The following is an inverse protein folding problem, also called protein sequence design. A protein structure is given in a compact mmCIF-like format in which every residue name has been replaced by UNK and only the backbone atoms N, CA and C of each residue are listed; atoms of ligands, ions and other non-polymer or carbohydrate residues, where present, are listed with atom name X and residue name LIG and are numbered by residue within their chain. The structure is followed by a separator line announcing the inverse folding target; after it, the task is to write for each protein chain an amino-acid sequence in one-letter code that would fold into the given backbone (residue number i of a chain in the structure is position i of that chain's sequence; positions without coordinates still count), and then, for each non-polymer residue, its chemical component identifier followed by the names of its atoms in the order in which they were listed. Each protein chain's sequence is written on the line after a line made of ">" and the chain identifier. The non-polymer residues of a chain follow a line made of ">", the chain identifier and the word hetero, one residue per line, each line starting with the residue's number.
data_IF_250478563899
#
_entry.id   IF_250478563899
#
_cell.length_a   1.000
_cell.length_b   1.000
_cell.length_c   1.000
_cell.angle_alpha   90.00
_cell.angle_beta   90.00
_cell.angle_gamma   90.00
#
_symmetry.space_group_name_H-M   'P 1'
#
loop_
_entity.id
_entity.type
_entity.pdbx_description
1 polymer ?
#
# COMPACT_ATOMS: atom_id res chain seq x y z
N UNK A 1 -8.83 -5.06 -24.58
CA UNK A 1 -8.76 -6.15 -23.60
C UNK A 1 -8.90 -5.64 -22.28
N UNK A 2 -9.14 -6.01 -21.17
CA UNK A 2 -9.21 -5.06 -19.54
C UNK A 2 -7.96 -5.49 -19.39
N UNK A 3 -7.92 -3.98 -18.49
CA UNK A 3 -6.49 -4.38 -17.67
C UNK A 3 -6.42 -5.18 -16.81
N UNK A 4 -5.72 -5.77 -16.19
CA UNK A 4 -5.80 -6.35 -15.04
C UNK A 4 -4.74 -5.95 -13.99
N UNK A 5 -5.94 -5.44 -12.70
CA UNK A 5 -4.99 -4.92 -11.54
C UNK A 5 -5.22 -5.66 -10.03
N UNK A 6 -4.01 -5.63 -9.51
CA UNK A 6 -4.10 -6.41 -8.26
C UNK A 6 -3.49 -5.31 -7.32
N UNK A 7 -4.29 -5.38 -5.93
CA UNK A 7 -3.96 -4.57 -4.79
C UNK A 7 -3.10 -5.45 -3.78
N UNK A 8 -1.76 -5.07 -3.66
CA UNK A 8 -1.43 -6.15 -2.47
C UNK A 8 -1.18 -4.89 -1.23
N UNK A 9 -1.28 -5.24 -0.17
CA UNK A 9 -0.78 -4.61 1.01
C UNK A 9 -1.79 -4.67 2.62
N UNK A 10 -1.89 -4.05 3.17
CA UNK A 10 -2.00 -4.26 4.85
C UNK A 10 -3.63 -3.87 5.03
N UNK A 11 -4.49 -3.20 6.31
CA UNK A 11 -5.11 -3.03 6.73
C UNK A 11 -5.91 -2.06 5.77
N UNK A 12 -5.21 -1.03 5.24
CA UNK A 12 -5.43 0.10 4.46
C UNK A 12 -5.84 -0.37 3.08
N UNK A 13 -5.41 -0.96 2.52
CA UNK A 13 -5.45 -2.19 1.64
C UNK A 13 -7.00 -2.89 1.82
N UNK A 14 -6.81 -3.82 2.69
CA UNK A 14 -7.92 -4.72 2.80
C UNK A 14 -9.24 -4.03 2.74
N UNK A 15 -9.39 -3.15 3.90
CA UNK A 15 -10.71 -1.98 4.13
C UNK A 15 -11.85 -2.98 4.22
N UNK A 16 -12.14 -3.93 5.17
CA UNK A 16 -13.21 -4.90 5.14
C UNK A 16 -13.49 -5.65 3.81
N UNK A 17 -12.46 -6.06 3.11
CA UNK A 17 -12.71 -7.04 1.59
C UNK A 17 -13.23 -7.96 2.13
N UNK A 18 -11.95 -8.41 3.18
CA UNK A 18 -12.48 -10.58 3.78
C UNK A 18 -13.60 -10.62 4.06
N UNK A 19 -14.20 -9.33 4.57
CA UNK A 19 -15.22 -9.16 5.84
C UNK A 19 -16.44 -8.95 5.32
N UNK A 20 -16.87 -8.71 4.15
CA UNK A 20 -17.88 -8.37 3.28
C UNK A 20 -18.59 -10.01 2.87
N UNK A 21 -19.96 -9.84 2.63
CA UNK A 21 -20.37 -11.21 2.10
C UNK A 21 -19.97 -11.78 0.40
N UNK A 22 -20.11 -10.66 -0.27
CA UNK A 22 -19.78 -10.87 -1.65
C UNK A 22 -18.11 -11.68 -2.03
N UNK A 23 -18.52 -12.30 -2.88
CA UNK A 23 -17.17 -13.08 -3.46
C UNK A 23 -16.67 -11.78 -4.09
N UNK A 24 -15.41 -11.82 -3.93
CA UNK A 24 -14.22 -10.71 -4.85
C UNK A 24 -14.59 -9.52 -4.66
N UNK A 25 -15.32 -9.18 -3.43
CA UNK A 25 -15.51 -7.71 -2.59
C UNK A 25 -14.17 -6.92 -2.47
N UNK A 26 -14.38 -5.64 -3.13
CA UNK A 26 -12.77 -4.73 -3.18
C UNK A 26 -12.83 -4.00 -1.94
N UNK A 27 -14.26 -4.18 -0.41
CA UNK A 27 -13.71 -3.57 0.28
C UNK A 27 -14.44 -2.03 0.25
N UNK A 28 -14.41 -0.90 1.50
CA UNK A 28 -15.24 -0.19 1.17
C UNK A 28 -14.14 1.72 1.31
N UNK A 29 -12.71 0.97 1.17
CA UNK A 29 -11.61 1.73 0.72
C UNK A 29 -11.34 2.02 -0.49
N UNK A 30 -10.30 2.79 -0.44
CA UNK A 30 -9.31 3.32 -1.59
C UNK A 30 -9.91 2.22 -3.05
N UNK A 31 -9.39 1.07 -2.69
CA UNK A 31 -9.17 0.27 -3.81
C UNK A 31 -10.34 0.25 -4.51
N UNK A 32 -11.81 0.12 -4.03
CA UNK A 32 -13.31 0.09 -4.25
C UNK A 32 -13.66 1.56 -5.08
N UNK A 33 -12.92 2.71 -4.45
CA UNK A 33 -13.13 3.62 -5.19
C UNK A 33 -12.29 3.88 -6.14
N UNK A 34 -10.68 2.99 -6.75
CA UNK A 34 -9.79 3.31 -7.85
C UNK A 34 -10.76 2.58 -8.65
N UNK A 35 -11.68 1.51 -8.71
CA UNK A 35 -12.21 0.81 -9.25
C UNK A 35 -13.15 1.25 -10.14
N UNK A 36 -14.08 1.98 -9.43
CA UNK A 36 -14.91 3.19 -9.99
C UNK A 36 -14.19 4.15 -10.91
N UNK A 37 -13.06 4.65 -10.93
CA UNK A 37 -12.50 5.54 -11.52
C UNK A 37 -12.30 5.22 -12.53
N UNK A 38 -11.43 3.72 -12.28
CA UNK A 38 -10.71 3.11 -13.38
C UNK A 38 -11.77 2.32 -14.49
N UNK A 39 -12.72 2.01 -13.81
CA UNK A 39 -14.48 2.52 -15.03
C UNK A 39 -14.13 1.38 -15.31
N UNK A 40 -14.98 0.11 -16.66
CA UNK A 40 -15.40 -1.02 -16.80
C UNK A 40 -14.02 -1.56 -17.37
N UNK A 41 -13.35 -1.24 -18.00
CA UNK A 41 -11.98 -2.04 -18.75
C UNK A 41 -11.13 -2.32 -17.56
N UNK A 42 -11.06 -2.22 -16.53
CA UNK A 42 -10.39 -2.31 -15.42
C UNK A 42 -10.76 -3.41 -14.71
N UNK A 43 -9.94 -4.51 -14.58
CA UNK A 43 -10.36 -6.03 -13.57
C UNK A 43 -9.52 -5.68 -12.34
N UNK A 44 -10.34 -5.07 -11.16
CA UNK A 44 -9.57 -5.41 -9.83
C UNK A 44 -9.79 -6.56 -8.69
N UNK A 45 -8.68 -6.78 -8.39
CA UNK A 45 -8.63 -7.86 -7.51
C UNK A 45 -7.67 -7.23 -6.21
N UNK A 46 -8.31 -7.27 -5.00
CA UNK A 46 -8.28 -6.77 -3.53
C UNK A 46 -7.35 -8.13 -2.93
N UNK A 47 -5.88 -7.89 -2.64
CA UNK A 47 -5.61 -8.52 -1.92
C UNK A 47 -5.01 -7.96 -0.70
N UNK A 48 -5.14 -7.05 -0.15
CA UNK A 48 -4.95 -6.54 1.11
C UNK A 48 -4.96 -7.57 2.42
N UNK A 49 -4.51 -7.74 3.48
CA UNK A 49 -4.76 -8.59 4.72
C UNK A 49 -4.28 -7.69 5.64
N UNK A 50 -5.42 -7.70 6.74
CA UNK A 50 -5.24 -7.00 8.16
C UNK A 50 -3.96 -7.46 8.36
N UNK A 51 -3.19 -6.31 9.10
CA UNK A 51 -2.04 -6.83 9.74
C UNK A 51 -0.65 -7.16 9.25
N UNK A 52 -0.60 -7.38 7.97
CA UNK A 52 0.37 -7.51 6.88
C UNK A 52 1.49 -7.03 7.57
N UNK A 53 2.73 -7.50 7.77
CA UNK A 53 3.73 -6.96 7.57
C UNK A 53 4.64 -7.65 6.52
N UNK A 54 5.52 -6.80 5.45
CA UNK A 54 6.69 -7.18 4.51
C UNK A 54 7.14 -8.41 4.36
N UNK A 55 7.67 -9.11 5.84
CA UNK A 55 7.77 -10.77 5.86
C UNK A 55 6.75 -11.88 5.96
N UNK A 56 5.31 -11.07 6.70
CA UNK A 56 4.05 -12.42 6.23
C UNK A 56 3.53 -12.07 4.73
N UNK A 57 4.00 -10.81 4.04
CA UNK A 57 3.63 -10.88 2.98
C UNK A 57 4.25 -11.85 1.49
N UNK A 58 6.09 -11.81 2.25
CA UNK A 58 7.34 -12.64 1.37
C UNK A 58 6.39 -13.77 1.87
N UNK A 59 6.04 -14.38 2.82
CA UNK A 59 6.34 -15.65 2.96
C UNK A 59 4.83 -16.49 2.34
N UNK A 60 3.73 -15.34 2.08
CA UNK A 60 2.56 -15.62 1.33
C UNK A 60 2.85 -15.83 0.00
N UNK A 61 3.93 -14.87 -0.49
CA UNK A 61 4.48 -15.20 -2.04
C UNK A 61 5.23 -16.63 -2.50
N UNK A 62 5.67 -17.01 -1.19
CA UNK A 62 6.75 -18.03 -1.50
C UNK A 62 5.53 -19.02 -1.24
N UNK A 63 4.09 -18.69 -0.77
CA UNK A 63 3.55 -20.12 -0.49
C UNK A 63 2.31 -19.78 -2.27
N UNK A 64 2.72 -19.21 -3.10
CA UNK A 64 2.18 -18.96 -4.51
C UNK A 64 0.24 -18.13 -3.80
N UNK A 65 0.50 -16.73 -3.44
CA UNK A 65 -0.57 -15.84 -3.05
C UNK A 65 -0.51 -15.63 -4.20
N UNK A 66 0.15 -14.93 -5.04
CA UNK A 66 0.25 -14.22 -6.66
C UNK A 66 -0.31 -15.40 -7.52
N UNK A 67 -1.32 -15.04 -8.05
CA UNK A 67 -1.97 -16.01 -8.78
C UNK A 67 -2.78 -15.47 -10.21
N UNK A 68 -2.56 -15.94 -11.05
CA UNK A 68 -2.92 -15.62 -12.47
C UNK A 68 -1.33 -14.48 -13.05
N UNK A 69 -2.10 -13.30 -13.93
CA UNK A 69 -1.32 -12.85 -14.46
C UNK A 69 -1.62 -11.07 -14.56
N UNK A 70 -1.50 -10.45 -13.66
CA UNK A 70 -1.61 -8.76 -13.55
C UNK A 70 -1.19 -8.25 -14.51
N UNK A 71 -1.77 -7.47 -14.78
CA UNK A 71 -0.92 -6.37 -16.12
C UNK A 71 -0.21 -5.41 -15.25
N UNK A 72 -1.43 -4.66 -14.37
CA UNK A 72 -0.87 -3.54 -12.96
C UNK A 72 -0.63 -4.25 -11.32
N UNK A 73 0.38 -3.68 -10.54
CA UNK A 73 0.44 -4.53 -8.98
C UNK A 73 0.58 -3.30 -8.59
N UNK A 74 -0.31 -2.86 -7.54
CA UNK A 74 -0.03 -1.93 -6.24
C UNK A 74 0.22 -2.55 -5.15
N UNK A 75 1.51 -1.90 -5.05
CA UNK A 75 1.59 -2.57 -3.08
C UNK A 75 1.99 -1.22 -2.50
N UNK A 76 1.19 -1.04 -1.33
CA UNK A 76 1.21 -0.51 0.06
C UNK A 76 1.35 -1.14 1.60
N UNK A 77 2.07 -0.87 2.01
CA UNK A 77 2.59 -1.66 3.06
C UNK A 77 3.87 -0.94 3.70
N UNK A 78 4.00 -1.19 5.14
CA UNK A 78 4.92 -1.05 6.28
C UNK A 78 4.58 -0.66 7.00
N UNK A 79 3.39 -0.24 7.38
CA UNK A 79 3.06 0.17 8.85
C UNK A 79 2.88 -0.29 10.31
N UNK A 80 2.55 -1.84 9.44
CA UNK A 80 2.94 -2.43 10.59
C UNK A 80 4.13 -3.34 11.25
N UNK A 81 5.36 -3.25 10.28
CA UNK A 81 6.59 -3.07 10.36
C UNK A 81 7.23 -2.62 11.25
N UNK A 82 6.62 -0.79 11.16
CA UNK A 82 6.94 0.09 11.98
C UNK A 82 6.30 -0.13 13.54
N UNK A 83 4.80 -0.93 13.63
CA UNK A 83 4.41 -1.39 14.54
C UNK A 83 5.02 -2.37 15.09
N UNK A 84 5.16 -3.61 14.71
CA UNK A 84 6.16 -4.38 14.97
C UNK A 84 7.16 -4.14 16.05
N UNK A 85 7.91 -3.04 15.13
CA UNK A 85 9.71 -2.64 15.82
C UNK A 85 9.20 -2.05 16.78
N UNK A 86 8.32 -1.11 17.18
CA UNK A 86 8.59 -0.24 17.94
C UNK A 86 7.73 -1.23 19.44
N UNK A 87 6.89 -2.00 19.27
CA UNK A 87 6.17 -2.94 20.17
C UNK A 87 6.85 -3.90 20.66
N UNK A 88 8.07 -4.23 20.10
CA UNK A 88 8.70 -5.59 20.55
C UNK A 88 10.58 -4.71 20.92
N UNK A 89 10.30 -3.43 20.44
CA UNK A 89 11.82 -2.83 20.86
C UNK A 89 12.61 -3.17 19.94
N UNK A 90 12.67 -3.69 18.77
CA UNK A 90 14.09 -3.98 17.65
C UNK A 90 13.70 -2.93 16.60
N UNK A 91 14.92 -3.24 15.36
CA UNK A 91 15.08 -1.87 14.58
C UNK A 91 14.46 -2.64 13.49
N UNK A 92 14.11 -1.72 12.50
CA UNK A 92 13.65 -2.29 11.36
C UNK A 92 14.48 -2.64 10.32
N UNK A 93 15.67 -2.94 10.76
CA UNK A 93 17.17 -4.00 10.55
C UNK A 93 17.14 -5.20 11.32
N UNK A 94 17.06 -5.24 12.49
CA UNK A 94 16.61 -6.26 13.06
C UNK A 94 15.26 -7.36 12.43
N UNK A 95 14.60 -6.67 12.03
CA UNK A 95 13.26 -7.25 11.16
C UNK A 95 13.89 -7.45 9.85
N UNK A 96 14.97 -7.52 9.39
CA UNK A 96 15.20 -7.54 7.86
C UNK A 96 14.29 -6.91 6.79
N UNK A 97 13.68 -5.83 7.29
CA UNK A 97 13.11 -5.16 6.70
C UNK A 97 13.15 -5.12 4.97
N UNK A 98 14.68 -4.08 4.75
CA UNK A 98 14.75 -4.16 3.30
C UNK A 98 15.27 -4.99 2.33
N UNK A 99 15.90 -6.24 3.08
CA UNK A 99 15.78 -7.66 2.23
C UNK A 99 14.69 -7.76 2.14
N UNK A 100 13.62 -8.15 2.98
CA UNK A 100 12.53 -8.89 2.81
C UNK A 100 12.00 -8.13 1.70
N UNK A 101 11.55 -6.86 2.04
CA UNK A 101 10.94 -5.72 0.96
C UNK A 101 11.74 -6.07 -0.37
N UNK A 102 13.07 -5.49 -0.56
CA UNK A 102 13.48 -6.07 -1.83
C UNK A 102 13.22 -7.65 -2.25
N UNK A 103 12.89 -8.73 -1.90
CA UNK A 103 12.63 -9.58 -2.02
C UNK A 103 11.14 -9.92 -2.71
N UNK A 104 10.31 -8.96 -2.06
CA UNK A 104 8.94 -9.25 -2.28
C UNK A 104 9.26 -8.09 -3.71
N UNK A 105 9.69 -7.51 -3.99
CA UNK A 105 9.57 -6.49 -5.09
C UNK A 105 10.20 -7.27 -6.58
N UNK A 106 11.20 -7.90 -6.23
CA UNK A 106 11.63 -8.97 -6.90
C UNK A 106 10.36 -9.69 -7.60
N UNK A 107 9.93 -10.80 -6.61
CA UNK A 107 9.04 -11.61 -7.32
C UNK A 107 7.86 -11.18 -8.08
N UNK A 108 7.36 -9.77 -6.96
CA UNK A 108 6.55 -9.05 -8.23
C UNK A 108 6.87 -8.47 -9.83
N UNK A 109 8.09 -8.50 -9.76
CA UNK A 109 8.61 -7.87 -10.56
C UNK A 109 9.13 -9.05 -12.01
N UNK A 110 9.33 -10.40 -11.04
CA UNK A 110 9.65 -11.47 -12.31
C UNK A 110 7.76 -11.97 -12.84
N UNK A 111 6.64 -11.45 -12.01
CA UNK A 111 5.86 -11.90 -12.48
C UNK A 111 5.40 -11.75 -14.18
N UNK A 112 6.10 -10.24 -14.46
CA UNK A 112 6.02 -9.77 -15.73
C UNK A 112 5.10 -8.45 -15.35
N UNK A 113 4.34 -7.99 -14.29
CA UNK A 113 3.57 -7.13 -14.28
C UNK A 113 4.30 -5.99 -14.03
N UNK A 114 3.45 -4.73 -14.61
CA UNK A 114 4.09 -3.35 -13.84
C UNK A 114 3.93 -3.14 -12.21
N UNK A 115 4.95 -2.67 -11.81
CA UNK A 115 4.72 -2.83 -10.45
C UNK A 115 4.63 -1.34 -9.77
N UNK A 116 3.64 -0.72 -8.77
CA UNK A 116 3.64 1.13 -8.12
C UNK A 116 4.05 0.18 -6.87
N UNK A 117 4.90 0.99 -5.96
CA UNK A 117 5.08 1.07 -5.12
C UNK A 117 4.88 2.12 -4.04
N UNK A 118 4.33 1.48 -2.65
CA UNK A 118 3.54 3.28 -2.19
C UNK A 118 4.27 3.29 -0.73
N UNK A 119 4.72 4.22 -0.29
CA UNK A 119 4.94 4.32 1.30
C UNK A 119 4.14 4.32 2.14
N UNK A 120 4.64 4.25 3.47
CA UNK A 120 3.16 4.01 4.52
C UNK A 120 2.96 5.61 5.02
N UNK A 121 2.11 5.79 5.41
CA UNK A 121 1.65 6.90 5.91
C UNK A 121 0.91 6.48 8.04
N UNK A 122 1.48 7.79 8.27
CA UNK A 122 1.23 8.00 9.90
C UNK A 122 0.33 9.71 10.51
N UNK A 123 -0.47 9.60 10.74
CA UNK A 123 -1.08 10.90 11.08
C UNK A 123 -0.12 11.27 13.47
N UNK A 124 -0.03 12.07 13.64
CA UNK A 124 0.47 12.66 14.59
C UNK A 124 -0.37 12.61 15.91
N UNK A 125 -2.00 11.75 15.54
CA UNK A 125 -2.83 12.03 16.35
C UNK A 125 -3.96 10.36 16.46
N UNK A 126 -3.66 9.84 17.41
CA UNK A 126 -3.37 10.52 18.65
C UNK A 126 -1.82 10.53 18.86
N UNK A 127 -1.32 11.32 19.77
CA UNK A 127 0.01 11.81 20.32
C UNK A 127 0.84 10.69 20.33
N UNK A 128 1.19 9.52 20.37
CA UNK A 128 1.87 8.30 20.45
C UNK A 128 2.24 7.94 19.59
N UNK A 129 1.79 8.77 18.21
CA UNK A 129 2.03 8.58 16.77
C UNK A 129 2.76 9.46 16.73
N UNK A 130 3.37 10.57 17.23
CA UNK A 130 3.95 11.25 17.08
C UNK A 130 5.54 10.67 16.84
N UNK A 131 5.93 9.64 17.79
CA UNK A 131 7.45 8.66 18.41
C UNK A 131 7.12 7.99 16.43
N UNK A 132 6.14 7.86 15.61
CA UNK A 132 5.85 6.99 14.46
C UNK A 132 6.77 7.61 13.30
N UNK A 133 6.91 8.74 13.56
CA UNK A 133 7.10 10.10 12.28
C UNK A 133 8.66 9.31 12.21
N UNK A 134 9.20 9.40 12.36
CA UNK A 134 11.01 9.21 12.03
C UNK A 134 11.35 7.79 11.29
N UNK A 135 10.66 7.15 11.61
CA UNK A 135 10.34 6.03 11.18
C UNK A 135 9.75 5.69 9.96
N UNK A 136 8.40 6.24 10.16
CA UNK A 136 7.84 6.41 8.33
C UNK A 136 8.69 7.18 7.51
N UNK A 137 9.22 8.08 7.82
CA UNK A 137 9.95 8.73 7.04
C UNK A 137 11.85 7.67 6.58
N UNK A 138 12.26 7.16 8.22
CA UNK A 138 13.47 6.32 7.26
C UNK A 138 12.62 5.48 6.80
N UNK A 139 11.55 4.81 6.45
CA UNK A 139 10.98 3.18 5.45
C UNK A 139 11.03 3.79 4.26
N UNK A 140 10.12 5.19 4.23
CA UNK A 140 9.78 6.02 2.89
C UNK A 140 11.28 5.87 2.28
N UNK A 141 12.34 6.51 2.61
CA UNK A 141 13.66 6.32 2.13
C UNK A 141 14.03 4.77 1.58
N UNK A 142 14.32 4.22 3.14
CA UNK A 142 14.68 2.79 2.31
C UNK A 142 14.11 2.30 1.28
N UNK A 143 12.45 2.30 1.42
CA UNK A 143 11.49 1.46 0.16
C UNK A 143 12.14 2.49 -1.14
N UNK A 144 11.72 4.06 -1.23
CA UNK A 144 12.50 4.54 -2.40
C UNK A 144 13.96 4.27 -3.36
N UNK A 145 15.12 4.07 -2.04
CA UNK A 145 16.24 3.34 -2.54
C UNK A 145 16.22 2.41 -3.13
N UNK A 146 15.37 1.34 -2.55
CA UNK A 146 15.32 -0.34 -3.32
C UNK A 146 14.86 -0.39 -4.68
N UNK A 147 13.30 0.66 -4.30
CA UNK A 147 12.67 0.57 -6.12
C UNK A 147 13.36 1.78 -6.96
N UNK A 148 14.30 2.75 -6.61
CA UNK A 148 14.61 3.07 -7.89
C UNK A 148 16.32 2.07 -7.96
N UNK A 149 17.12 1.15 -7.16
CA UNK A 149 17.51 0.14 -7.65
C UNK A 149 17.10 -0.89 -8.65
N UNK A 150 15.48 -1.00 -8.56
CA UNK A 150 14.86 -1.88 -9.18
C UNK A 150 14.30 -1.44 -10.50
N UNK A 151 14.75 -0.11 -10.81
CA UNK A 151 13.79 0.97 -11.76
C UNK A 151 12.08 0.86 -11.40
N UNK A 152 11.48 0.32 -10.30
CA UNK A 152 10.66 0.56 -10.18
C UNK A 152 10.09 2.00 -9.61
N UNK A 153 8.44 2.70 -10.32
CA UNK A 153 8.19 3.62 -9.34
C UNK A 153 8.06 3.58 -7.78
N UNK A 154 7.85 4.79 -7.52
CA UNK A 154 7.56 4.34 -5.93
C UNK A 154 7.14 5.91 -5.60
N UNK A 155 5.79 5.83 -4.47
CA UNK A 155 5.14 7.01 -4.55
C UNK A 155 5.44 7.76 -3.02
N UNK A 156 5.65 8.51 -2.37
CA UNK A 156 5.59 8.52 -1.26
C UNK A 156 4.32 9.54 -0.45
N UNK A 157 3.86 8.60 0.71
CA UNK A 157 2.65 9.14 0.84
C UNK A 157 2.49 9.72 2.26
N UNK A 158 3.39 9.61 3.12
CA UNK A 158 3.38 10.30 4.31
C UNK A 158 3.14 12.41 4.21
N UNK A 159 3.64 12.24 3.04
CA UNK A 159 3.47 13.94 3.26
C UNK A 159 2.72 14.57 2.60
N UNK A 160 1.92 13.83 1.62
CA UNK A 160 0.39 14.11 1.31
C UNK A 160 -0.72 13.64 1.90
N UNK A 161 -0.80 12.45 3.07
CA UNK A 161 -1.73 12.05 3.53
C UNK A 161 -1.87 12.88 4.97
N UNK A 162 -0.77 13.45 5.15
CA UNK A 162 -0.74 14.54 6.56
C UNK A 162 -1.23 15.73 6.14
N UNK A 163 -0.84 16.43 4.44
CA UNK A 163 -0.85 17.33 4.04
C UNK A 163 -2.47 18.03 4.17
N UNK A 164 -3.39 16.31 4.11
CA UNK A 164 -4.99 16.53 4.56
C UNK A 164 -5.86 16.80 5.69
N UNK A 165 -5.11 17.20 6.40
CA UNK A 165 -5.40 17.40 7.87
C UNK A 165 -5.55 19.46 7.55
N UNK A 166 -6.63 19.97 7.86
CA UNK A 166 -6.63 21.34 8.25
C UNK A 166 -7.12 21.25 9.53
N UNK A 167 -6.40 22.82 10.35
CA UNK A 167 -7.01 23.59 11.49
C UNK A 167 -6.82 21.94 12.43
N UNK A 168 -5.80 21.01 12.63
CA UNK A 168 -6.07 20.17 13.02
C UNK A 168 -7.08 18.65 13.23
N UNK A 169 -7.87 19.24 12.20
CA UNK A 169 -9.12 18.48 12.69
C UNK A 169 -8.80 16.88 12.02
N UNK A 170 -8.28 15.81 12.35
CA UNK A 170 -7.55 14.58 12.15
C UNK A 170 -9.05 13.67 11.64
N UNK A 171 -10.06 14.44 12.73
CA UNK A 171 -10.88 12.77 12.29
C UNK A 171 -11.99 13.18 11.05
N UNK A 172 -11.34 14.10 10.53
CA UNK A 172 -12.04 14.11 8.79
C UNK A 172 -11.01 13.39 7.93
N UNK A 173 -9.67 12.63 8.24
CA UNK A 173 -8.89 12.23 7.19
C UNK A 173 -8.57 10.68 8.16
N UNK A 174 -8.93 10.57 9.25
CA UNK A 174 -8.03 9.36 9.81
C UNK A 174 -8.73 9.36 10.91
N UNK A 175 -9.48 7.79 11.69
CA UNK A 175 -10.56 7.08 12.39
C UNK A 175 -9.90 6.79 13.49
N UNK A 176 -8.00 6.82 13.33
CA UNK A 176 -7.49 6.78 14.66
C UNK A 176 -6.04 6.25 14.60
N UNK A 177 -5.79 7.52 13.31
CA UNK A 177 -4.25 7.43 13.17
C UNK A 177 -3.37 6.89 12.09
N UNK A 178 -4.31 5.85 11.76
CA UNK A 178 -3.26 5.04 11.02
C UNK A 178 -4.25 4.45 9.71
N UNK A 179 -5.73 4.13 10.17
CA UNK A 179 -6.81 3.93 9.04
C UNK A 179 -7.26 5.38 8.21
N UNK A 180 -7.32 5.65 6.92
CA UNK A 180 -8.15 6.52 6.71
C UNK A 180 -9.46 6.34 7.25
N UNK A 181 -10.59 7.65 7.26
CA UNK A 181 -11.56 7.44 7.32
C UNK A 181 -12.26 7.31 5.27
N UNK A 182 -13.43 7.46 4.78
CA UNK A 182 -13.83 7.54 3.83
C UNK A 182 -13.41 9.06 3.00
N UNK A 183 -13.22 9.71 3.37
CA UNK A 183 -12.66 10.99 2.70
C UNK A 183 -11.29 10.63 2.71
N UNK A 184 -10.53 10.68 3.57
CA UNK A 184 -9.06 10.41 4.03
C UNK A 184 -8.59 8.86 2.29
N UNK A 185 -9.60 7.82 2.42
CA UNK A 185 -9.09 7.05 1.19
C UNK A 185 -9.79 7.08 -0.31
N UNK A 186 -10.94 8.45 -0.27
CA UNK A 186 -11.08 9.47 -1.76
C UNK A 186 -9.78 10.15 -1.87
N UNK A 187 -8.87 10.68 -1.12
CA UNK A 187 -8.02 11.66 -1.17
C UNK A 187 -7.09 10.35 -1.47
N UNK A 188 -6.68 9.43 -1.28
CA UNK A 188 -6.01 8.62 -1.25
C UNK A 188 -5.96 7.75 -2.95
N UNK A 189 -7.28 7.54 -3.12
CA UNK A 189 -7.19 7.44 -4.55
C UNK A 189 -6.98 7.89 -5.67
N UNK A 190 -7.40 9.16 -5.19
CA UNK A 190 -7.27 10.45 -5.99
C UNK A 190 -6.02 10.62 -6.71
N UNK A 191 -5.22 10.58 -5.16
CA UNK A 191 -3.98 10.29 -5.79
C UNK A 191 -3.17 9.53 -6.45
N UNK A 192 -3.34 8.15 -6.33
CA UNK A 192 -2.59 7.05 -7.06
C UNK A 192 -3.12 6.90 -8.49
N UNK A 193 -3.92 7.44 -8.57
CA UNK A 193 -4.85 7.35 -10.02
C UNK A 193 -4.36 7.54 -11.02
N UNK A 194 -3.59 8.53 -11.06
CA UNK A 194 -2.80 9.20 -11.86
C UNK A 194 -1.48 8.30 -12.21
N UNK A 195 -0.74 8.13 -11.19
CA UNK A 195 -0.10 6.73 -11.19
C UNK A 195 -0.56 5.27 -11.84
N UNK A 196 -1.11 4.95 -11.26
CA UNK A 196 -1.90 3.71 -11.80
C UNK A 196 -2.07 3.38 -13.20
N UNK A 197 -2.74 4.88 -14.37
CA UNK A 197 -2.55 5.19 -15.16
C UNK A 197 -1.99 5.23 -16.21
N UNK A 198 -0.87 5.80 -16.16
CA UNK A 198 0.35 6.05 -16.59
C UNK A 198 1.07 4.64 -16.62
N UNK A 199 1.31 3.96 -15.28
CA UNK A 199 2.09 2.69 -15.19
C UNK A 199 1.33 1.73 -16.53
N UNK A 200 0.00 1.60 -16.31
CA UNK A 200 -0.94 0.64 -17.14
C UNK A 200 -0.52 1.29 -18.94
N UNK A 201 -0.22 2.08 -19.33
CA UNK A 201 -0.17 2.56 -20.65
C UNK A 201 1.37 2.45 -20.57
N UNK A 202 2.46 2.43 -20.00
CA UNK A 202 3.81 2.39 -20.27
C UNK A 202 4.36 0.67 -20.16
N UNK A 203 3.45 0.07 -19.70
CA UNK A 203 3.68 -1.23 -19.32
C UNK A 203 2.83 -2.55 -21.09
N UNK A 204 1.97 -1.88 -21.52
CA UNK A 204 1.08 -2.18 -22.69
C UNK A 204 1.80 -1.75 -24.08
N UNK A 205 2.91 -1.26 -24.00
CA UNK A 205 4.04 -1.41 -25.33
C UNK A 205 4.50 -2.51 -25.55
#
# INVERSE_FOLDING_TARGET
>A
MKTDYLFLGDSITDSNHLWMPETGSLGDGYVAMLAKQLGPDAQIINKGIDGFTVAALLERLNRGFLKGHPDVISLMIGINDIGVALNTNVTLNDLRFAEHYREVLMRLHDSGAAVLCSGPFIFPHPQKYQLWIPYVLELEQIMGEICASLSLPFVPLHAYMTSLVQNEDYDAVTVDGIHPTTYGHEKLADYLLPHLLDLARTHSV
#
